data_IF_153920653615
#
_entry.id   IF_153920653615
#
_cell.length_a   1.000
_cell.length_b   1.000
_cell.length_c   1.000
_cell.angle_alpha   90.00
_cell.angle_beta   90.00
_cell.angle_gamma   90.00
#
_symmetry.space_group_name_H-M   'P 1'
#
loop_
_entity.id
_entity.type
_entity.pdbx_description
1 polymer ?
#
# COMPACT_ATOMS: atom_id res chain seq x y z
N UNK A 1 9.37 0.89 13.08
CA UNK A 1 9.82 -0.32 13.37
C UNK A 1 10.10 -1.65 12.39
N UNK A 2 11.23 -2.38 12.70
CA UNK A 2 11.24 -4.10 12.31
C UNK A 2 10.09 -5.00 12.63
N UNK A 3 9.26 -5.49 11.76
CA UNK A 3 7.98 -6.32 12.15
C UNK A 3 8.19 -7.82 11.87
N UNK A 4 9.43 -7.86 11.15
CA UNK A 4 9.82 -9.47 10.83
C UNK A 4 11.11 -9.15 10.13
N UNK A 5 11.89 -9.91 10.05
CA UNK A 5 13.19 -10.04 9.49
C UNK A 5 13.66 -9.38 8.35
N UNK A 6 13.82 -7.95 8.15
CA UNK A 6 14.00 -6.91 7.38
C UNK A 6 12.88 -6.70 7.10
N UNK A 7 11.91 -6.49 7.27
CA UNK A 7 10.75 -5.85 7.22
C UNK A 7 10.39 -4.64 8.11
N UNK A 8 10.24 -3.88 7.81
CA UNK A 8 10.16 -2.25 8.67
C UNK A 8 8.94 -2.27 8.41
N UNK A 9 7.83 -1.67 9.27
CA UNK A 9 7.50 -0.63 9.25
C UNK A 9 6.93 0.55 9.87
N UNK A 10 6.73 1.50 8.71
CA UNK A 10 6.54 3.09 9.63
C UNK A 10 5.06 3.35 9.06
N UNK A 11 4.58 3.77 10.47
CA UNK A 11 3.42 4.18 10.44
C UNK A 11 3.36 6.07 10.37
N UNK A 12 2.54 6.71 9.84
CA UNK A 12 2.40 8.21 9.32
C UNK A 12 0.68 8.20 9.50
N UNK A 13 0.27 9.63 10.40
CA UNK A 13 -0.78 10.08 11.00
C UNK A 13 -1.54 10.15 9.47
N UNK A 14 -2.66 9.90 9.61
CA UNK A 14 -3.84 9.81 8.80
C UNK A 14 -5.43 10.52 9.29
N UNK A 15 -5.59 11.99 9.66
CA UNK A 15 -6.14 12.93 10.60
C UNK A 15 -6.39 11.73 12.15
N UNK A 16 -7.54 11.03 12.18
CA UNK A 16 -7.20 10.45 13.72
C UNK A 16 -7.61 9.25 13.42
N UNK A 17 -6.41 9.05 12.44
CA UNK A 17 -6.18 6.93 12.11
C UNK A 17 -4.79 6.83 11.59
N UNK A 18 -3.97 6.32 10.94
CA UNK A 18 -2.71 6.08 10.24
C UNK A 18 -2.77 5.18 8.99
N UNK A 19 -1.39 5.09 8.47
CA UNK A 19 -1.60 4.30 7.25
C UNK A 19 -0.22 3.99 7.24
N UNK A 20 0.28 2.88 6.69
CA UNK A 20 1.59 2.30 6.86
C UNK A 20 2.09 2.03 6.16
N UNK A 21 3.09 2.57 5.40
CA UNK A 21 4.49 2.26 4.39
C UNK A 21 5.44 0.54 4.73
N UNK A 22 6.10 0.33 4.05
CA UNK A 22 6.50 -0.85 4.49
C UNK A 22 8.08 -1.01 3.53
N UNK A 23 8.72 -1.06 4.25
CA UNK A 23 10.46 -0.87 4.13
C UNK A 23 10.85 -2.33 4.43
N UNK A 24 11.09 -2.99 3.02
CA UNK A 24 12.16 -4.35 3.04
C UNK A 24 13.45 -4.02 2.45
N UNK A 25 14.09 -4.54 3.37
CA UNK A 25 15.58 -3.97 3.22
C UNK A 25 16.61 -4.89 2.78
N UNK A 26 17.14 -5.55 1.77
CA UNK A 26 18.02 -6.76 0.93
C UNK A 26 19.33 -6.27 1.40
N UNK A 27 20.15 -6.73 1.10
CA UNK A 27 21.36 -6.64 1.08
C UNK A 27 21.94 -5.87 -0.20
N UNK A 28 21.44 -6.31 -1.42
CA UNK A 28 21.30 -5.56 -2.73
C UNK A 28 20.76 -4.41 -2.79
N UNK A 29 19.55 -4.59 -2.59
CA UNK A 29 18.25 -2.80 -2.81
C UNK A 29 16.86 -3.75 -1.87
N UNK A 30 16.08 -2.14 -1.46
CA UNK A 30 15.11 -2.30 -0.85
C UNK A 30 14.14 -2.06 -1.97
N UNK A 31 12.90 -2.36 -1.61
CA UNK A 31 11.35 -2.28 -1.62
C UNK A 31 10.66 -1.56 -0.78
N UNK A 32 10.13 -0.57 -1.23
CA UNK A 32 9.10 0.03 -0.43
C UNK A 32 7.76 -0.28 -1.38
N UNK A 33 6.65 -0.74 -0.54
CA UNK A 33 5.63 -0.45 -0.36
C UNK A 33 4.58 0.69 0.00
N UNK A 34 3.90 0.97 -0.84
CA UNK A 34 2.99 2.11 -1.05
C UNK A 34 3.76 3.21 -0.20
N UNK A 35 3.42 4.46 -0.13
CA UNK A 35 4.20 5.75 -0.34
C UNK A 35 3.48 6.88 0.64
N UNK A 36 1.88 6.68 1.50
CA UNK A 36 1.75 7.89 2.17
C UNK A 36 0.92 8.80 1.74
N UNK A 37 0.38 9.87 2.16
CA UNK A 37 0.58 11.29 1.29
C UNK A 37 1.26 12.04 0.64
N UNK A 38 1.05 12.94 0.13
CA UNK A 38 2.39 13.57 -0.33
C UNK A 38 3.37 14.51 1.03
N UNK A 39 4.47 14.13 0.93
CA UNK A 39 5.53 15.05 2.04
C UNK A 39 5.23 13.84 3.27
N UNK A 40 4.71 12.75 3.38
CA UNK A 40 5.25 11.83 4.55
C UNK A 40 6.18 11.27 4.31
N UNK A 41 6.65 10.70 3.17
CA UNK A 41 8.22 9.88 3.07
C UNK A 41 9.01 10.89 3.94
N UNK A 42 9.18 12.42 3.60
CA UNK A 42 10.10 13.27 4.11
C UNK A 42 10.02 13.02 5.50
N UNK A 43 8.91 13.47 6.00
CA UNK A 43 8.22 13.17 7.64
C UNK A 43 8.61 12.19 8.23
N UNK A 44 8.49 11.14 7.63
CA UNK A 44 7.91 9.45 8.47
C UNK A 44 9.41 8.62 7.77
N UNK A 45 9.21 8.35 6.80
CA UNK A 45 10.29 7.22 5.54
C UNK A 45 12.15 7.84 6.42
N UNK A 46 11.72 9.20 5.78
CA UNK A 46 13.70 9.75 5.76
C UNK A 46 14.30 9.95 6.40
N UNK A 47 13.52 10.17 7.97
CA UNK A 47 14.15 10.23 9.59
C UNK A 47 14.18 8.36 9.64
N UNK A 48 13.19 7.71 9.60
CA UNK A 48 13.32 6.22 9.71
C UNK A 48 14.63 5.68 8.99
N UNK A 49 14.96 6.11 7.69
CA UNK A 49 15.55 5.37 7.17
C UNK A 49 16.93 5.90 7.70
N UNK A 50 17.28 7.23 8.35
CA UNK A 50 18.26 7.69 8.98
C UNK A 50 18.94 6.90 10.18
N UNK A 51 17.54 6.31 10.90
CA UNK A 51 17.89 5.63 12.36
C UNK A 51 18.01 4.20 12.29
N UNK A 52 17.54 3.68 10.61
CA UNK A 52 18.54 2.07 10.76
C UNK A 52 19.67 2.41 9.90
N UNK A 53 20.27 3.52 9.22
CA UNK A 53 21.82 4.05 8.50
C UNK A 53 21.03 3.00 6.96
N UNK A 54 19.96 3.58 6.39
CA UNK A 54 19.86 2.90 4.80
C UNK A 54 19.72 4.12 4.22
N UNK A 55 20.63 4.32 3.07
CA UNK A 55 20.40 5.36 1.95
C UNK A 55 19.15 5.10 0.64
N UNK A 56 18.86 6.30 0.60
CA UNK A 56 17.53 6.31 -0.27
C UNK A 56 18.01 5.40 -1.75
N UNK A 57 19.21 5.68 -2.35
CA UNK A 57 19.86 4.84 -3.81
C UNK A 57 19.49 3.39 -2.74
N UNK A 58 19.07 2.69 -1.72
CA UNK A 58 19.08 1.14 -1.63
C UNK A 58 17.92 1.24 -2.34
N UNK A 59 16.63 2.09 -2.30
CA UNK A 59 15.64 1.50 -2.53
C UNK A 59 15.32 1.75 -4.26
N UNK A 60 15.42 0.51 -4.70
CA UNK A 60 14.92 0.06 -5.90
C UNK A 60 13.65 0.10 -6.17
N UNK A 61 13.18 -0.34 -5.68
CA UNK A 61 11.85 -0.70 -6.10
C UNK A 61 10.27 0.21 -5.16
N UNK A 62 9.66 0.49 -5.80
CA UNK A 62 8.04 1.20 -5.19
C UNK A 62 7.44 0.47 -5.73
N UNK A 63 6.52 -0.01 -4.75
CA UNK A 63 5.35 -0.54 -5.30
C UNK A 63 4.20 0.12 -4.33
N UNK A 64 3.19 0.49 -5.16
CA UNK A 64 1.61 1.09 -4.90
C UNK A 64 0.73 -0.48 -4.46
N UNK A 65 0.12 -0.75 -3.62
CA UNK A 65 -0.38 -1.95 -3.48
C UNK A 65 -2.00 -1.70 -4.06
N UNK A 66 -2.36 -0.76 -3.89
CA UNK A 66 -3.41 -0.58 -4.83
C UNK A 66 -3.98 1.07 -5.21
N UNK A 67 -4.91 1.45 -5.48
CA UNK A 67 -5.06 2.91 -6.51
C UNK A 67 -5.80 4.04 -5.25
N UNK A 68 -6.10 3.72 -3.82
CA UNK A 68 -6.40 5.16 -2.96
C UNK A 68 -5.52 6.07 -2.61
N UNK A 69 -5.30 7.05 -2.34
CA UNK A 69 -4.68 8.34 -2.31
C UNK A 69 -4.19 8.42 -1.00
N UNK A 70 -3.83 7.68 0.11
CA UNK A 70 -3.01 7.40 1.22
C UNK A 70 -2.21 6.58 0.68
N UNK A 71 -1.90 5.76 -0.04
CA UNK A 71 -1.11 4.67 -0.81
C UNK A 71 -0.03 5.15 -1.84
N UNK A 72 -0.62 5.73 -2.57
CA UNK A 72 -0.44 6.80 -3.70
C UNK A 72 0.42 7.94 -3.73
N UNK A 73 -0.30 8.83 -2.96
CA UNK A 73 -0.28 10.40 -2.54
C UNK A 73 1.32 10.26 -2.50
N UNK A 74 2.05 10.49 -2.11
CA UNK A 74 3.58 9.70 -2.02
C UNK A 74 4.24 9.70 -2.85
N UNK A 75 3.89 9.07 -3.93
CA UNK A 75 4.81 8.89 -5.04
C UNK A 75 5.89 9.88 -5.13
N UNK A 76 5.59 10.91 -5.66
CA UNK A 76 5.99 12.15 -6.38
C UNK A 76 6.93 12.30 -5.18
N UNK A 77 7.82 12.28 -3.90
CA UNK A 77 8.34 12.93 -2.46
C UNK A 77 8.79 11.81 -2.79
N UNK A 78 8.46 10.12 -3.31
CA UNK A 78 9.39 9.32 -3.27
C UNK A 78 10.05 9.51 -4.61
N UNK A 79 10.09 9.59 -5.46
CA UNK A 79 10.49 9.83 -6.97
C UNK A 79 11.85 10.62 -6.84
N UNK A 80 11.41 12.08 -5.85
CA UNK A 80 12.33 13.29 -5.39
C UNK A 80 13.42 13.03 -4.79
N UNK A 81 12.97 11.67 -4.03
CA UNK A 81 14.00 11.33 -2.59
C UNK A 81 15.01 9.96 -3.37
N UNK A 82 14.37 9.18 -3.81
CA UNK A 82 14.79 8.08 -5.04
C UNK A 82 14.75 7.80 -6.20
N UNK A 83 15.73 9.16 -7.04
CA UNK A 83 15.01 9.12 -8.57
C UNK A 83 15.50 7.93 -9.62
N UNK A 84 16.50 6.93 -8.90
CA UNK A 84 16.38 5.91 -9.62
C UNK A 84 15.43 4.43 -9.33
N UNK A 85 14.50 4.69 -8.26
CA UNK A 85 13.56 3.45 -8.12
C UNK A 85 12.65 3.71 -9.24
N UNK A 86 12.35 2.24 -9.78
CA UNK A 86 11.06 1.78 -10.47
C UNK A 86 9.95 1.80 -9.97
N UNK A 87 9.17 2.60 -9.87
CA UNK A 87 7.93 2.41 -9.30
C UNK A 87 6.71 1.61 -10.22
N UNK A 88 6.04 1.14 -9.56
CA UNK A 88 5.06 -0.38 -9.88
C UNK A 88 3.25 -0.42 -9.81
N UNK A 89 2.83 -0.43 -9.74
CA UNK A 89 1.16 -0.99 -9.96
C UNK A 89 0.89 -2.01 -10.47
N UNK A 90 -0.57 -2.26 -10.22
CA UNK A 90 -1.28 -3.56 -10.83
C UNK A 90 -1.80 -2.57 -12.22
N UNK A 91 -1.70 -3.02 -13.22
CA UNK A 91 -2.12 -2.64 -14.35
C UNK A 91 -3.72 -2.08 -14.46
N UNK A 92 -4.30 -3.02 -13.93
CA UNK A 92 -5.56 -2.18 -13.44
C UNK A 92 -5.68 -1.25 -13.12
N UNK A 93 -4.96 -1.15 -11.96
CA UNK A 93 -5.22 0.29 -11.04
C UNK A 93 -4.46 1.36 -11.35
N UNK A 94 -3.30 1.41 -12.60
CA UNK A 94 -2.49 1.96 -13.22
C UNK A 94 -3.70 3.50 -13.62
N UNK A 95 -4.24 3.15 -14.45
CA UNK A 95 -4.62 4.97 -14.69
C UNK A 95 -4.94 5.30 -13.86
N UNK A 96 -5.42 5.32 -12.32
CA UNK A 96 -6.30 5.42 -11.13
C UNK A 96 -5.10 6.37 -10.56
N UNK A 97 -3.68 5.67 -10.43
CA UNK A 97 -2.34 5.94 -9.77
C UNK A 97 -1.49 6.86 -10.64
N UNK A 98 -2.04 7.44 -11.81
CA UNK A 98 -1.14 8.08 -12.92
C UNK A 98 -2.53 9.05 -12.63
N UNK A 99 -3.64 9.33 -12.89
CA UNK A 99 -4.35 10.19 -12.58
C UNK A 99 -5.31 10.71 -11.48
N UNK A 100 -5.11 12.01 -11.19
CA UNK A 100 -5.56 12.15 -9.84
C UNK A 100 -7.37 12.26 -10.06
N UNK A 101 -7.61 13.00 -11.06
CA UNK A 101 -8.96 12.83 -11.20
C UNK A 101 -9.76 11.72 -11.90
N UNK A 102 -9.38 11.05 -12.66
CA UNK A 102 -9.81 9.43 -12.61
C UNK A 102 -9.56 8.79 -11.47
N UNK A 103 -8.27 8.46 -10.17
CA UNK A 103 -8.91 8.44 -9.02
C UNK A 103 -10.06 8.74 -8.62
N UNK A 104 -10.11 10.05 -8.54
CA UNK A 104 -12.04 10.86 -7.91
C UNK A 104 -12.89 10.05 -8.73
N UNK A 105 -12.50 10.34 -9.82
CA UNK A 105 -14.17 9.49 -10.70
C UNK A 105 -14.33 8.39 -10.58
N UNK A 106 -13.46 7.81 -10.78
CA UNK A 106 -13.72 6.16 -10.62
C UNK A 106 -13.68 5.23 -9.20
N UNK A 107 -12.85 5.70 -8.10
CA UNK A 107 -12.71 5.58 -6.51
C UNK A 107 -13.11 6.41 -5.82
N UNK A 108 -13.62 7.73 -5.81
CA UNK A 108 -14.57 8.34 -5.01
C UNK A 108 -15.92 8.85 -5.42
N UNK A 109 -16.10 8.66 -6.62
CA UNK A 109 -17.26 9.32 -6.95
C UNK A 109 -17.95 8.03 -8.12
N UNK A 110 -17.55 6.56 -8.15
CA UNK A 110 -18.65 5.82 -8.87
C UNK A 110 -19.24 5.45 -8.90
N UNK A 111 -19.78 5.60 -7.74
CA UNK A 111 -21.86 5.43 -7.46
C UNK A 111 -22.71 7.08 -7.63
N UNK A 112 -21.65 8.13 -7.73
CA UNK A 112 -22.29 9.34 -7.65
C UNK A 112 -23.43 9.78 -8.74
N UNK A 113 -23.46 9.35 -10.41
CA UNK A 113 -23.73 9.66 -10.71
C UNK A 113 -25.21 8.72 -10.98
N UNK A 114 -25.26 7.32 -10.41
CA UNK A 114 -26.09 6.08 -10.88
C UNK A 114 -27.05 5.91 -9.31
N UNK A 115 -26.45 6.48 -8.15
CA UNK A 115 -27.04 6.14 -6.94
C UNK A 115 -27.07 7.81 -6.16
N UNK A 116 -26.30 8.70 -6.61
CA UNK A 116 -26.36 9.72 -5.44
C UNK A 116 -25.50 9.22 -4.52
N UNK A 117 -24.45 8.67 -4.48
CA UNK A 117 -22.89 8.30 -3.22
C UNK A 117 -22.06 8.39 -3.77
N UNK A 118 -21.40 9.52 -3.26
CA UNK A 118 -19.92 9.68 -2.95
C UNK A 118 -18.92 10.08 -2.65
N UNK A 119 -18.20 10.38 -2.28
CA UNK A 119 -17.07 11.34 -1.59
C UNK A 119 -17.76 12.66 -1.46
N UNK A 120 -17.67 13.63 -0.74
CA UNK A 120 -18.21 14.94 -0.87
C UNK A 120 -17.06 16.08 -1.23
N UNK A 121 -16.92 16.77 -1.71
CA UNK A 121 -16.15 17.83 -2.53
C UNK A 121 -15.07 18.40 -1.97
N UNK A 122 -15.66 18.14 0.14
CA UNK A 122 -14.12 18.65 0.59
C UNK A 122 -13.30 17.56 0.76
N UNK A 123 -13.68 16.10 0.72
CA UNK A 123 -12.68 14.79 0.41
C UNK A 123 -12.00 15.05 -0.89
N UNK A 124 -12.85 15.47 -2.19
CA UNK A 124 -12.18 15.36 -3.37
C UNK A 124 -11.25 16.44 -3.19
N UNK A 125 -11.26 17.76 -2.58
CA UNK A 125 -10.31 18.59 -2.90
C UNK A 125 -8.98 18.36 -1.78
N UNK A 126 -9.27 17.40 -1.13
CA UNK A 126 -8.52 16.91 0.34
C UNK A 126 -7.50 16.14 -0.93
N UNK A 127 -8.17 15.17 -1.17
CA UNK A 127 -7.43 14.37 -2.36
C UNK A 127 -6.14 14.76 -3.39
N UNK A 128 -7.03 16.18 -3.86
CA UNK A 128 -5.99 16.78 -5.04
C UNK A 128 -4.84 17.75 -4.68
N UNK A 129 -5.16 18.22 -3.11
CA UNK A 129 -3.98 19.02 -2.34
C UNK A 129 -3.35 18.24 -1.97
N UNK A 130 -3.22 16.60 -1.70
CA UNK A 130 -2.61 16.06 -0.54
C UNK A 130 -2.17 15.25 -1.48
N UNK A 131 -1.99 14.98 -3.25
CA UNK A 131 -1.67 14.13 -4.12
C UNK A 131 -0.86 14.56 -5.25
N UNK A 132 0.13 14.00 -5.55
CA UNK A 132 1.03 14.74 -7.04
C UNK A 132 1.66 13.18 -7.68
N UNK A 133 0.86 12.99 -8.51
CA UNK A 133 0.81 12.03 -9.53
C UNK A 133 2.23 11.94 -10.12
N UNK A 134 2.70 10.66 -10.51
CA UNK A 134 3.85 10.36 -11.23
C UNK A 134 3.72 9.56 -12.51
N UNK A 135 3.99 9.20 -13.54
CA UNK A 135 4.04 8.06 -14.55
C UNK A 135 4.63 6.73 -13.39
N UNK A 136 3.96 5.51 -13.84
CA UNK A 136 4.19 4.29 -13.10
C UNK A 136 5.10 3.44 -14.51
N UNK A 137 5.91 2.96 -13.91
CA UNK A 137 7.37 2.76 -14.91
C UNK A 137 7.31 1.67 -15.42
N UNK A 138 6.50 0.47 -14.29
CA UNK A 138 5.98 -0.63 -14.72
C UNK A 138 4.69 -1.02 -13.92
N UNK A 139 3.82 -1.64 -14.81
CA UNK A 139 2.54 -2.22 -14.41
C UNK A 139 3.15 -4.01 -14.21
N UNK A 140 2.72 -4.12 -12.97
CA UNK A 140 2.20 -5.61 -12.91
C UNK A 140 0.85 -6.74 -13.09
N UNK A 141 0.93 -7.96 -12.86
CA UNK A 141 0.20 -8.67 -12.79
C UNK A 141 -0.39 -9.55 -12.08
N UNK A 142 0.52 -9.59 -10.83
CA UNK A 142 0.59 -10.49 -10.20
C UNK A 142 1.31 -11.52 -10.23
N UNK A 143 2.59 -12.31 -9.42
CA UNK A 143 3.02 -13.65 -9.73
C UNK A 143 4.26 -13.35 -10.13
N UNK A 144 4.68 -12.01 -10.26
CA UNK A 144 6.41 -11.50 -10.04
C UNK A 144 6.96 -11.79 -9.02
N UNK A 145 7.86 -11.82 -9.17
CA UNK A 145 9.19 -11.82 -8.03
C UNK A 145 10.33 -11.25 -8.24
N UNK A 146 10.35 -10.20 -7.14
CA UNK A 146 11.28 -9.16 -6.87
C UNK A 146 12.34 -9.63 -5.99
N UNK A 147 13.62 -9.63 -6.91
CA UNK A 147 15.29 -9.91 -5.77
C UNK A 147 15.57 -9.20 -5.35
N UNK A 148 15.65 -8.91 -3.94
CA UNK A 148 16.80 -7.88 -3.14
C UNK A 148 18.20 -8.57 -2.78
N UNK A 149 18.78 -9.67 -3.43
CA UNK A 149 19.86 -9.94 -2.72
C UNK A 149 20.27 -10.77 -1.99
N UNK A 150 21.24 -11.62 -2.09
CA UNK A 150 21.37 -12.87 -0.96
C UNK A 150 20.31 -13.89 -1.04
N UNK A 151 19.76 -14.16 -1.99
CA UNK A 151 18.62 -15.29 -2.30
C UNK A 151 17.07 -14.94 -1.69
N UNK A 152 17.33 -13.52 -1.13
CA UNK A 152 16.08 -13.11 -0.77
C UNK A 152 14.96 -12.59 -1.65
N UNK A 153 13.57 -12.98 -2.03
CA UNK A 153 12.86 -12.26 -2.51
C UNK A 153 11.64 -12.31 -1.99
N UNK A 154 10.85 -11.62 -2.78
CA UNK A 154 8.83 -11.18 -2.29
C UNK A 154 8.75 -11.40 -3.41
N UNK A 155 7.46 -12.78 -3.43
CA UNK A 155 6.58 -12.80 -4.06
C UNK A 155 5.35 -11.74 -4.29
N UNK A 156 4.81 -11.14 -5.40
CA UNK A 156 3.64 -10.19 -5.91
C UNK A 156 2.69 -11.00 -6.16
N UNK A 157 1.75 -10.92 -4.88
CA UNK A 157 0.17 -11.54 -5.67
C UNK A 157 -0.71 -10.34 -6.07
N UNK A 158 -1.51 -10.82 -7.27
CA UNK A 158 -2.72 -9.99 -7.36
C UNK A 158 -3.94 -10.66 -6.46
N UNK A 159 -4.24 -9.57 -6.03
CA UNK A 159 -5.55 -10.05 -4.64
C UNK A 159 -6.92 -8.81 -4.27
N UNK A 160 -7.23 -9.06 -6.36
CA UNK A 160 -8.80 -8.28 -6.34
C UNK A 160 -9.82 -8.25 -5.01
N UNK A 161 -10.61 -7.25 -4.86
CA UNK A 161 -11.54 -6.82 -4.03
C UNK A 161 -11.87 -5.58 -3.41
N UNK A 162 -11.00 -5.13 -2.79
CA UNK A 162 -10.37 -3.62 -2.41
C UNK A 162 -10.60 -2.59 -3.56
N UNK A 163 -9.31 -3.17 -4.26
CA UNK A 163 -9.97 -2.18 -6.16
C UNK A 163 -9.91 -3.38 -6.70
N UNK A 164 -9.42 -3.26 -8.27
CA UNK A 164 -9.15 -4.58 -9.13
C UNK A 164 -7.69 -5.09 -9.45
N UNK A 165 -6.88 -3.81 -8.74
CA UNK A 165 -5.74 -3.58 -9.15
C UNK A 165 -4.82 -4.38 -7.56
N UNK A 166 -5.58 -4.56 -6.60
CA UNK A 166 -4.83 -4.59 -5.44
C UNK A 166 -3.68 -5.73 -5.18
N UNK A 167 -2.76 -5.48 -4.97
CA UNK A 167 -1.65 -6.56 -4.53
C UNK A 167 -1.16 -6.57 -3.31
N UNK A 168 -0.87 -8.08 -3.00
CA UNK A 168 -0.28 -7.96 -1.74
C UNK A 168 1.16 -8.72 -1.87
N UNK A 169 2.36 -8.61 -0.85
CA UNK A 169 3.45 -8.95 -1.05
C UNK A 169 3.69 -10.03 0.38
N UNK A 170 4.40 -11.29 -0.47
CA UNK A 170 4.50 -12.34 0.72
C UNK A 170 6.27 -12.86 0.53
N UNK A 171 6.72 -12.65 1.98
CA UNK A 171 8.02 -13.25 2.23
C UNK A 171 7.80 -14.62 2.96
N UNK A 172 8.19 -15.51 1.86
CA UNK A 172 8.39 -16.94 2.25
C UNK A 172 9.49 -16.93 3.45
N UNK A 173 10.47 -15.98 3.41
CA UNK A 173 11.32 -16.95 4.43
C UNK A 173 11.70 -15.86 6.04
N UNK A 174 10.12 -15.60 6.10
CA UNK A 174 9.72 -15.17 7.70
C UNK A 174 8.67 -15.35 7.82
N UNK A 175 8.11 -15.77 6.81
CA UNK A 175 6.19 -16.19 6.53
C UNK A 175 5.26 -14.90 6.85
N UNK A 176 5.73 -14.03 6.45
CA UNK A 176 5.05 -12.90 6.78
C UNK A 176 4.17 -12.73 4.91
N UNK A 177 3.32 -12.12 5.53
CA UNK A 177 2.17 -11.29 4.43
C UNK A 177 1.88 -10.19 4.94
N UNK A 178 2.51 -9.47 3.90
CA UNK A 178 1.80 -7.87 3.90
C UNK A 178 0.78 -7.89 2.98
N UNK A 179 -0.17 -7.55 3.31
CA UNK A 179 -1.79 -7.60 3.13
C UNK A 179 -2.43 -6.30 2.53
N UNK A 180 -1.82 -5.13 3.23
CA UNK A 180 -2.47 -3.84 2.61
C UNK A 180 -3.56 -3.51 3.29
N UNK A 181 -4.45 -3.48 2.44
CA UNK A 181 -5.89 -3.18 2.63
C UNK A 181 -6.91 -4.42 1.68
N UNK A 182 -6.25 -5.74 1.72
CA UNK A 182 -7.00 -6.60 0.72
C UNK A 182 -7.92 -7.33 2.11
N UNK A 183 -8.04 -6.93 3.29
CA UNK A 183 -8.99 -7.14 4.07
C UNK A 183 -9.04 -6.29 5.16
N UNK A 184 -9.58 -5.47 5.11
CA UNK A 184 -10.20 -5.13 6.24
C UNK A 184 -11.27 -5.45 7.39
N UNK A 185 -11.08 -5.24 8.36
CA UNK A 185 -12.65 -5.86 9.39
C UNK A 185 -13.47 -5.02 9.45
N UNK A 186 -14.20 -4.71 10.70
CA UNK A 186 -15.26 -4.29 10.91
C UNK A 186 -15.45 -2.64 10.27
N UNK A 187 -14.35 -2.21 10.45
CA UNK A 187 -14.10 -0.74 10.61
C UNK A 187 -12.64 -0.29 10.65
N UNK A 188 -11.99 0.12 9.38
CA UNK A 188 -10.78 1.36 9.78
C UNK A 188 -11.20 2.12 11.17
N UNK A 189 -10.01 1.67 12.02
CA UNK A 189 -10.10 2.29 13.25
C UNK A 189 -9.49 3.25 13.52
N UNK A 190 -9.84 4.34 14.21
CA UNK A 190 -8.91 5.26 14.89
C UNK A 190 -7.76 4.75 15.52
N UNK A 191 -6.77 6.13 15.91
CA UNK A 191 -5.54 5.39 17.22
C UNK A 191 -5.95 5.35 17.77
N UNK A 192 -7.20 5.00 18.35
CA UNK A 192 -7.77 4.86 20.09
C UNK A 192 -8.38 3.71 19.94
N UNK A 193 -8.53 2.81 18.50
CA UNK A 193 -9.74 1.52 18.74
C UNK A 193 -10.84 2.25 18.00
N UNK A 194 -11.38 3.51 18.25
CA UNK A 194 -13.02 3.43 17.84
C UNK A 194 -13.16 3.21 16.40
N UNK A 195 -14.41 2.63 15.90
CA UNK A 195 -14.97 3.03 14.80
C UNK A 195 -14.34 4.06 14.11
N UNK A 196 -14.16 3.91 12.79
CA UNK A 196 -13.78 5.61 12.32
C UNK A 196 -14.12 5.23 10.99
N UNK A 197 -14.10 4.11 10.10
CA UNK A 197 -14.42 4.71 8.55
C UNK A 197 -14.78 2.98 8.41
N UNK A 198 -16.03 3.05 7.31
CA UNK A 198 -16.17 1.25 6.98
C UNK A 198 -15.61 0.60 6.26
N UNK A 199 -15.60 -0.83 6.05
CA UNK A 199 -14.85 -1.40 4.91
C UNK A 199 -15.37 -1.00 3.85
N UNK A 200 -14.56 -0.92 2.67
CA UNK A 200 -14.33 -0.94 1.21
C UNK A 200 -14.47 -2.06 0.54
N UNK A 201 -15.34 -3.09 0.15
CA UNK A 201 -15.23 -3.76 -0.59
C UNK A 201 -15.73 -3.89 -1.35
N UNK A 202 -15.35 -3.69 -2.75
CA UNK A 202 -15.92 -3.36 -4.25
C UNK A 202 -16.55 -4.17 -5.01
N UNK A 203 -15.80 -5.65 -4.97
CA UNK A 203 -16.04 -6.49 -5.72
C UNK A 203 -16.18 -7.93 -4.77
N UNK A 204 -17.56 -8.20 -4.81
CA UNK A 204 -17.84 -8.74 -3.76
C UNK A 204 -17.11 -10.53 -4.02
N UNK A 205 -17.54 -10.86 -4.93
CA UNK A 205 -16.61 -12.42 -5.54
C UNK A 205 -15.39 -12.60 -5.44
N UNK A 206 -14.82 -11.48 -6.17
CA UNK A 206 -13.42 -11.28 -6.44
C UNK A 206 -12.31 -11.62 -4.95
N UNK A 207 -13.00 -10.85 -4.12
CA UNK A 207 -12.78 -10.31 -2.81
C UNK A 207 -13.10 -11.25 -1.96
N UNK A 208 -13.78 -12.51 -2.05
CA UNK A 208 -14.23 -13.60 -0.84
C UNK A 208 -13.16 -14.80 -1.43
N UNK A 209 -12.79 -14.79 -2.91
CA UNK A 209 -11.97 -15.94 -3.57
C UNK A 209 -9.91 -15.14 -3.10
N UNK A 210 -9.98 -13.85 -3.03
CA UNK A 210 -8.49 -13.70 -2.80
C UNK A 210 -8.23 -13.89 -1.26
N UNK A 211 -9.65 -13.74 -0.17
CA UNK A 211 -9.42 -13.86 1.34
C UNK A 211 -8.84 -15.18 1.71
N UNK A 212 -10.06 -16.30 0.63
CA UNK A 212 -9.72 -17.69 0.89
C UNK A 212 -8.28 -18.03 0.73
N UNK A 213 -7.71 -17.36 -0.63
CA UNK A 213 -6.41 -17.69 -1.00
C UNK A 213 -5.37 -17.18 -0.15
N UNK A 214 -5.52 -16.56 0.30
CA UNK A 214 -4.46 -15.24 1.72
C UNK A 214 -4.89 -16.17 3.30
N UNK A 215 -5.75 -16.51 3.45
CA UNK A 215 -6.49 -17.69 4.59
C UNK A 215 -5.59 -19.15 4.69
N UNK A 216 -5.43 -19.92 3.06
CA UNK A 216 -5.02 -20.90 3.21
C UNK A 216 -3.08 -20.90 3.04
N UNK A 217 -2.85 -19.72 3.29
CA UNK A 217 -1.20 -19.76 3.27
C UNK A 217 -0.73 -20.19 4.58
N UNK A 218 -1.14 -19.64 5.78
CA UNK A 218 -0.64 -20.67 6.69
C UNK A 218 0.36 -19.28 7.71
N UNK A 219 0.46 -18.03 7.24
CA UNK A 219 1.49 -17.33 7.57
C UNK A 219 1.89 -17.22 9.10
N UNK A 220 2.99 -16.49 9.76
CA UNK A 220 2.98 -16.32 10.89
C UNK A 220 2.64 -14.53 11.46
N UNK A 221 3.14 -13.96 10.38
CA UNK A 221 2.84 -12.37 10.47
C UNK A 221 1.76 -11.99 9.20
N UNK A 222 0.94 -11.69 9.57
CA UNK A 222 0.12 -10.58 8.49
C UNK A 222 0.03 -9.11 9.08
N UNK A 223 0.37 -8.09 8.06
CA UNK A 223 0.63 -6.95 7.90
C UNK A 223 -0.18 -5.92 7.46
N UNK A 224 -1.17 -5.01 7.98
CA UNK A 224 -1.93 -4.51 7.36
C UNK A 224 -1.66 -3.14 6.83
N UNK A 225 -2.38 -2.42 6.20
CA UNK A 225 -1.37 -0.36 6.01
C UNK A 225 -2.97 0.79 7.37
N UNK A 226 -3.67 -0.23 8.01
CA UNK A 226 -4.84 0.68 9.17
C UNK A 226 -4.48 -0.15 10.84
N UNK A 227 -4.10 -1.16 10.34
CA UNK A 227 -4.78 -2.15 12.05
C UNK A 227 -3.28 -2.60 12.33
N UNK A 228 -3.00 -2.79 13.69
CA UNK A 228 -2.01 -3.49 14.64
C UNK A 228 -1.48 -4.53 13.55
N UNK A 229 0.17 -4.91 14.04
CA UNK A 229 0.48 -6.11 13.71
C UNK A 229 -0.33 -7.62 13.98
N UNK A 230 -0.38 -7.85 13.32
CA UNK A 230 -1.27 -9.52 14.02
C UNK A 230 -0.28 -10.76 13.70
N UNK A 231 -0.43 -11.08 14.99
CA UNK A 231 1.18 -12.41 14.82
C UNK A 231 0.30 -13.60 15.23
N UNK A 232 0.94 -14.26 14.62
CA UNK A 232 0.04 -16.30 14.97
C UNK A 232 -1.14 -16.00 14.56
N UNK A 233 -1.49 -15.82 12.97
CA UNK A 233 -2.90 -15.27 12.47
C UNK A 233 -3.83 -16.37 12.11
N UNK A 234 -4.48 -16.83 12.99
CA UNK A 234 -4.89 -17.87 12.88
C UNK A 234 -6.31 -17.31 11.79
#
# INVERSE_FOLDING_TARGET
>A
MEVAPRIHRIEAPLGDRFVCMYLFVGVESALLLDTGLDGMPEQYLVPYMDEIGLKPEKIRYVINSHADFDHTAGNASVRELCPQAVFMCHDLDRHMVEDIEAMIRLRYSEYEQDHGIGDGDEVKEFIRNSTRHIPIDVALQGGEVLHLGGGWHIDVWHTPGHTYGHLTLLDRASNTLVIADAALHNAVPTVHGAPAFPPTYRYVDTYVASIQRLAGQGVTTMLTSHYPVYRDAE
#
